data_IF_637083610394
#
_entry.id   IF_637083610394
#
_cell.length_a   1.000
_cell.length_b   1.000
_cell.length_c   1.000
_cell.angle_alpha   90.00
_cell.angle_beta   90.00
_cell.angle_gamma   90.00
#
_symmetry.space_group_name_H-M   'P 1'
#
loop_
_entity.id
_entity.type
_entity.pdbx_description
1 polymer ?
#
# COMPACT_ATOMS: atom_id res chain seq x y z
N UNK A 1 -6.63 49.16 58.10
CA UNK A 1 -5.90 48.15 56.66
C UNK A 1 -6.00 49.47 55.52
N UNK A 2 -6.80 50.10 55.16
CA UNK A 2 -7.30 50.76 53.97
C UNK A 2 -6.18 52.06 54.08
N UNK A 3 -6.01 52.47 55.59
CA UNK A 3 -5.16 53.87 55.83
C UNK A 3 -3.99 53.56 56.25
N UNK A 4 -3.98 52.26 56.46
CA UNK A 4 -2.22 51.84 56.64
C UNK A 4 -1.66 51.52 54.89
N UNK A 5 -2.50 51.08 54.37
CA UNK A 5 -2.09 51.22 53.03
C UNK A 5 -1.76 52.51 52.17
N UNK A 6 -3.10 53.39 52.92
CA UNK A 6 -2.71 54.64 51.91
C UNK A 6 -1.71 55.55 52.67
N UNK A 7 -1.45 55.16 53.83
CA UNK A 7 0.18 56.04 54.44
C UNK A 7 1.44 55.45 54.17
N UNK A 8 1.70 53.94 53.58
CA UNK A 8 2.70 53.18 53.40
C UNK A 8 2.77 53.95 51.65
N UNK A 9 2.03 54.26 51.21
CA UNK A 9 1.68 54.41 49.08
C UNK A 9 2.49 55.73 49.70
N UNK A 10 2.10 56.71 50.50
CA UNK A 10 3.01 58.36 50.38
C UNK A 10 4.36 58.56 50.29
N UNK A 11 4.96 56.90 50.52
CA UNK A 11 6.44 57.17 50.85
C UNK A 11 6.43 56.67 49.38
N UNK A 12 7.69 57.91 48.62
CA UNK A 12 8.30 57.92 47.12
C UNK A 12 9.03 56.57 46.91
N UNK A 13 9.20 56.05 47.60
CA UNK A 13 10.27 54.70 47.56
C UNK A 13 9.06 53.91 47.36
N UNK A 14 8.30 53.44 48.41
CA UNK A 14 7.14 52.25 47.80
C UNK A 14 6.22 52.25 47.00
N UNK A 15 5.83 53.78 46.70
CA UNK A 15 5.21 54.12 45.59
C UNK A 15 5.64 54.00 44.49
N UNK A 16 7.43 53.91 44.19
CA UNK A 16 7.97 53.71 43.01
C UNK A 16 8.12 52.21 42.67
N UNK A 17 8.22 51.00 43.95
CA UNK A 17 8.46 50.19 43.78
C UNK A 17 7.03 49.38 43.72
N UNK A 18 5.93 50.03 43.93
CA UNK A 18 4.94 49.27 43.40
C UNK A 18 4.43 49.72 41.98
N UNK A 19 4.74 50.68 41.34
CA UNK A 19 4.28 51.33 40.16
C UNK A 19 5.36 50.24 39.30
N UNK A 20 6.66 50.23 39.80
CA UNK A 20 7.76 49.30 39.00
C UNK A 20 7.16 47.97 38.83
N UNK A 21 6.67 47.33 40.35
CA UNK A 21 6.35 45.76 40.07
C UNK A 21 4.64 45.81 39.15
N UNK A 22 3.87 46.81 39.34
CA UNK A 22 2.48 47.06 38.03
C UNK A 22 2.61 46.91 36.96
N UNK A 23 4.31 47.88 36.43
CA UNK A 23 4.82 47.67 35.08
C UNK A 23 5.37 46.48 34.40
N UNK A 24 5.70 46.18 35.70
CA UNK A 24 6.85 44.87 35.18
C UNK A 24 6.08 43.88 34.88
N UNK A 25 4.85 43.78 35.79
CA UNK A 25 4.23 42.99 35.75
C UNK A 25 3.11 42.62 34.28
N UNK A 26 2.56 44.36 33.98
CA UNK A 26 1.72 44.45 32.30
C UNK A 26 3.31 44.06 31.55
N UNK A 27 3.95 44.57 31.29
CA UNK A 27 5.40 44.01 30.89
C UNK A 27 5.59 42.97 30.57
N UNK A 28 5.56 42.00 31.42
CA UNK A 28 6.14 40.43 31.57
C UNK A 28 4.49 39.72 30.73
N UNK A 29 3.62 40.42 30.81
CA UNK A 29 1.93 40.07 30.04
C UNK A 29 2.21 40.45 29.08
N UNK A 30 2.58 41.32 28.13
CA UNK A 30 2.42 42.04 26.55
C UNK A 30 3.95 41.41 26.10
N UNK A 31 4.74 40.70 26.78
CA UNK A 31 6.15 39.90 26.06
C UNK A 31 5.71 39.23 25.29
N UNK A 32 4.33 38.18 24.98
CA UNK A 32 4.12 37.06 24.32
C UNK A 32 3.33 38.04 23.12
N UNK A 33 2.60 39.19 22.81
CA UNK A 33 1.82 39.64 22.26
C UNK A 33 2.36 40.22 20.65
N UNK A 34 3.54 40.62 20.90
CA UNK A 34 4.66 40.87 19.27
C UNK A 34 4.12 39.06 18.50
N UNK A 35 5.02 37.84 19.76
CA UNK A 35 4.83 36.54 18.93
C UNK A 35 3.53 36.25 18.51
N UNK A 36 2.51 36.37 18.97
CA UNK A 36 1.13 36.26 18.93
C UNK A 36 0.71 37.05 17.41
N UNK A 37 0.89 38.46 17.48
CA UNK A 37 0.61 38.64 15.89
C UNK A 37 1.56 39.02 15.34
N UNK A 38 2.71 38.39 15.25
CA UNK A 38 4.12 38.06 14.25
C UNK A 38 2.97 36.51 13.95
N UNK A 39 2.71 35.53 14.47
CA UNK A 39 2.48 34.61 14.44
C UNK A 39 1.13 34.26 12.97
N UNK A 40 0.53 35.12 14.18
CA UNK A 40 -1.01 34.95 13.26
C UNK A 40 -0.64 35.99 12.05
N UNK A 41 0.11 37.11 11.71
CA UNK A 41 0.52 37.31 10.56
C UNK A 41 1.29 36.77 9.45
N UNK A 42 1.81 35.96 9.77
CA UNK A 42 2.43 34.72 9.27
C UNK A 42 1.72 33.77 8.65
N UNK A 43 0.61 33.50 9.98
CA UNK A 43 -0.05 32.27 9.31
C UNK A 43 -1.14 33.01 8.08
N UNK A 44 -1.55 34.62 8.25
CA UNK A 44 -2.45 34.86 6.75
C UNK A 44 -2.00 35.42 5.80
N UNK A 45 -0.08 34.91 5.89
CA UNK A 45 0.22 35.55 4.50
C UNK A 45 0.93 34.35 3.99
N UNK A 46 1.02 33.23 4.63
CA UNK A 46 1.31 31.91 3.93
C UNK A 46 0.13 31.07 3.97
N UNK A 47 0.17 30.12 3.05
CA UNK A 47 -0.22 28.40 3.08
C UNK A 47 0.70 27.67 3.47
N UNK A 48 -0.19 26.52 3.84
CA UNK A 48 0.81 25.32 4.44
C UNK A 48 -0.16 24.51 4.04
N UNK A 49 0.58 23.16 3.47
CA UNK A 49 0.23 21.82 3.37
C UNK A 49 1.07 20.98 4.00
N UNK A 50 0.78 19.89 5.02
CA UNK A 50 0.80 19.04 5.66
C UNK A 50 0.56 17.59 5.16
N UNK A 51 1.33 16.61 5.43
CA UNK A 51 1.48 15.22 4.42
C UNK A 51 1.94 14.48 5.79
N UNK A 52 1.33 13.47 5.71
CA UNK A 52 1.49 12.28 7.12
C UNK A 52 2.25 11.26 6.35
N UNK A 53 3.01 9.96 6.60
CA UNK A 53 3.71 8.94 6.73
C UNK A 53 2.17 7.98 6.70
N UNK A 54 1.14 8.03 7.64
CA UNK A 54 -0.28 7.38 7.29
C UNK A 54 -0.71 7.79 5.28
N UNK A 55 -0.24 8.55 5.13
CA UNK A 55 -1.16 8.87 3.89
C UNK A 55 -0.34 8.33 2.52
N UNK A 56 -0.61 7.53 1.92
CA UNK A 56 0.23 7.19 0.30
C UNK A 56 1.34 8.13 -0.39
N UNK A 57 0.61 9.47 -0.48
CA UNK A 57 1.16 10.89 -0.78
C UNK A 57 2.71 11.19 -0.18
N UNK A 58 2.81 10.38 0.45
CA UNK A 58 3.95 10.88 1.70
C UNK A 58 5.50 10.00 0.78
N UNK A 59 4.70 9.34 0.23
CA UNK A 59 6.04 8.12 -0.40
C UNK A 59 6.79 9.22 -2.18
N UNK A 60 5.75 10.10 -2.74
CA UNK A 60 5.95 10.54 -3.22
C UNK A 60 6.49 11.86 -3.08
N UNK A 61 6.02 12.52 -2.39
CA UNK A 61 6.43 13.37 -1.47
C UNK A 61 7.52 13.69 -1.11
N UNK A 62 8.40 12.49 -0.36
CA UNK A 62 9.90 12.55 -0.26
C UNK A 62 10.94 11.87 -1.46
N UNK A 63 9.94 11.02 -2.06
CA UNK A 63 10.70 10.73 -3.70
C UNK A 63 11.32 12.01 -4.10
N UNK A 64 10.23 13.16 -4.31
CA UNK A 64 10.50 14.20 -4.97
C UNK A 64 10.85 15.32 -4.68
N UNK A 65 10.74 15.31 -3.09
CA UNK A 65 12.07 16.22 -2.46
C UNK A 65 13.48 15.93 -2.77
N UNK A 66 13.73 14.24 -2.44
CA UNK A 66 15.30 13.38 -2.96
C UNK A 66 15.33 14.31 -4.29
N UNK A 67 14.86 14.33 -5.15
CA UNK A 67 15.00 14.82 -6.77
C UNK A 67 15.32 16.29 -6.78
N UNK A 68 14.96 17.00 -5.82
CA UNK A 68 15.28 18.11 -5.97
C UNK A 68 16.66 18.93 -6.08
N UNK A 69 17.44 19.55 -6.58
CA UNK A 69 18.52 19.93 -6.68
C UNK A 69 19.09 20.72 -5.43
N UNK A 70 18.10 21.00 -4.56
CA UNK A 70 18.56 21.55 -3.33
C UNK A 70 18.70 19.99 -2.70
N UNK A 71 17.96 19.03 -2.48
CA UNK A 71 18.31 17.51 -1.53
C UNK A 71 19.70 17.08 -1.65
N UNK A 72 20.77 17.41 -2.79
CA UNK A 72 22.03 17.43 -2.45
C UNK A 72 23.20 18.76 -1.69
N UNK A 73 22.19 19.46 -1.66
CA UNK A 73 22.82 20.94 -0.61
C UNK A 73 22.34 20.74 1.25
N UNK A 74 21.54 19.82 1.19
CA UNK A 74 20.72 20.16 2.57
C UNK A 74 21.62 19.54 3.86
N UNK A 75 22.05 19.97 4.98
CA UNK A 75 23.16 19.71 6.24
C UNK A 75 22.38 18.79 6.84
N UNK A 76 21.38 18.51 6.96
CA UNK A 76 20.31 17.05 7.64
C UNK A 76 19.51 15.93 6.70
N UNK A 77 20.56 15.14 6.28
CA UNK A 77 19.86 14.17 5.48
C UNK A 77 19.37 12.47 6.01
N UNK A 78 18.62 12.51 5.96
CA UNK A 78 18.23 11.08 6.75
C UNK A 78 18.37 10.09 5.04
N UNK A 79 18.74 9.10 5.21
CA UNK A 79 18.88 7.95 4.79
C UNK A 79 17.80 7.13 4.43
N UNK A 80 17.13 6.84 3.07
CA UNK A 80 16.10 6.72 2.83
C UNK A 80 16.10 5.13 1.86
N UNK A 81 16.11 3.93 2.23
CA UNK A 81 15.72 3.21 0.90
C UNK A 81 14.43 3.57 0.62
N UNK A 82 14.45 3.11 -1.00
CA UNK A 82 13.09 3.13 -1.37
C UNK A 82 12.91 1.47 -1.38
N UNK A 83 11.15 1.98 -0.82
CA UNK A 83 10.27 0.66 -0.60
C UNK A 83 10.38 -0.15 -1.42
N UNK A 84 9.99 0.35 -3.34
CA UNK A 84 10.54 -0.08 -4.46
C UNK A 84 11.47 -0.85 -5.01
N UNK A 85 12.94 -1.01 -3.74
CA UNK A 85 14.48 -1.21 -4.17
C UNK A 85 14.39 -2.79 -4.73
N UNK A 86 14.06 -2.91 -5.80
CA UNK A 86 14.93 -4.28 -6.53
C UNK A 86 15.91 -5.00 -6.56
N UNK A 87 16.82 -4.97 -4.95
CA UNK A 87 17.83 -5.83 -5.00
C UNK A 87 17.51 -7.26 -4.28
N UNK A 88 17.05 -8.12 -5.20
CA UNK A 88 17.01 -9.68 -5.01
C UNK A 88 18.52 -10.27 -4.47
N UNK A 89 18.46 -10.49 -3.19
CA UNK A 89 19.66 -11.25 -2.38
C UNK A 89 19.83 -12.24 -3.40
N UNK A 90 20.14 -12.17 -4.42
CA UNK A 90 20.65 -13.47 -5.61
C UNK A 90 21.82 -14.32 -4.41
N UNK A 91 21.49 -15.20 -3.74
CA UNK A 91 22.73 -16.07 -2.87
C UNK A 91 23.85 -16.37 -3.74
N UNK A 92 24.94 -15.38 -3.92
CA UNK A 92 25.95 -15.18 -4.57
C UNK A 92 26.44 -13.83 -5.52
N UNK A 93 25.76 -12.54 -5.14
CA UNK A 93 26.37 -11.32 -5.21
C UNK A 93 26.37 -10.24 -3.79
N UNK A 94 27.36 -10.61 -3.21
CA UNK A 94 27.59 -9.61 -2.07
C UNK A 94 27.99 -8.34 -1.88
N UNK A 95 28.14 -7.73 -3.17
CA UNK A 95 28.62 -6.41 -3.91
C UNK A 95 27.87 -5.53 -4.19
N UNK A 96 26.40 -5.24 -4.46
CA UNK A 96 25.78 -4.31 -4.71
C UNK A 96 24.95 -3.78 -3.48
N UNK A 97 25.66 -2.31 -3.00
CA UNK A 97 24.69 -1.56 -2.05
C UNK A 97 23.23 -1.14 -2.36
N UNK A 98 22.65 -1.30 -1.54
CA UNK A 98 20.87 -1.23 -1.65
C UNK A 98 20.86 0.30 -1.80
N UNK A 99 20.13 0.28 -3.64
CA UNK A 99 19.75 1.55 -3.58
C UNK A 99 19.28 2.37 -2.65
N UNK A 100 19.56 3.30 -2.53
CA UNK A 100 19.47 4.39 -1.36
C UNK A 100 19.47 5.87 -2.02
N UNK A 101 18.40 6.68 -1.33
CA UNK A 101 18.06 8.06 -1.81
C UNK A 101 18.41 8.86 -0.37
N UNK A 102 19.42 9.82 -0.01
CA UNK A 102 19.17 10.77 0.76
C UNK A 102 18.13 12.30 0.78
N UNK A 103 17.12 12.25 1.89
CA UNK A 103 16.20 13.03 1.77
C UNK A 103 16.31 13.63 3.27
N UNK A 104 15.61 14.90 2.61
CA UNK A 104 15.72 15.81 3.83
C UNK A 104 15.91 15.19 5.22
N UNK A 105 16.23 15.39 6.35
CA UNK A 105 16.32 14.55 7.41
C UNK A 105 14.79 15.89 8.81
N UNK A 106 15.08 15.25 9.56
CA UNK A 106 14.13 15.68 10.71
C UNK A 106 14.11 17.24 11.08
N UNK A 107 13.60 17.74 11.23
CA UNK A 107 13.81 19.77 11.33
C UNK A 107 13.41 20.57 10.26
N UNK A 108 13.54 21.93 9.78
CA UNK A 108 13.30 22.57 8.97
C UNK A 108 14.42 22.87 8.24
N UNK A 109 14.27 22.82 6.77
CA UNK A 109 14.44 23.48 5.82
C UNK A 109 13.52 24.42 4.64
N UNK A 110 14.72 25.04 3.80
CA UNK A 110 13.96 26.43 2.88
C UNK A 110 14.85 25.70 1.29
N UNK A 111 14.16 26.06 0.57
CA UNK A 111 15.00 26.55 -1.02
C UNK A 111 13.77 27.17 -1.79
N UNK A 112 14.60 27.38 -2.69
CA UNK A 112 13.57 28.06 -4.20
C UNK A 112 12.99 26.94 -5.13
N UNK A 113 11.90 26.95 -5.51
CA UNK A 113 11.31 26.68 -6.06
C UNK A 113 10.13 26.67 -6.83
N UNK A 114 10.49 27.21 -8.34
CA UNK A 114 9.37 27.50 -9.68
C UNK A 114 9.81 29.29 -9.01
N UNK A 115 10.66 29.89 -8.60
CA UNK A 115 11.04 31.42 -8.24
C UNK A 115 10.26 31.69 -6.55
N UNK A 116 9.97 30.87 -6.11
CA UNK A 116 9.22 31.00 -4.52
C UNK A 116 10.10 30.48 -3.45
N UNK A 117 9.96 30.86 -2.51
CA UNK A 117 10.68 29.59 -1.37
C UNK A 117 9.83 29.27 -0.69
N UNK A 118 9.78 27.83 -0.73
CA UNK A 118 9.22 27.03 0.08
C UNK A 118 10.12 26.50 1.49
N UNK A 119 9.14 26.55 2.54
CA UNK A 119 9.68 26.29 3.95
C UNK A 119 8.95 24.84 3.68
N UNK A 120 10.28 23.85 4.66
CA UNK A 120 9.95 21.97 5.17
C UNK A 120 10.21 21.94 6.52
N UNK A 121 9.43 21.55 7.43
CA UNK A 121 9.42 21.36 9.06
C UNK A 121 8.92 19.83 8.66
N UNK A 122 10.16 19.11 8.75
CA UNK A 122 9.85 17.52 9.03
C UNK A 122 9.53 16.93 10.40
N UNK A 123 8.70 16.55 10.92
CA UNK A 123 8.32 16.50 12.87
C UNK A 123 8.39 14.92 12.60
N UNK A 124 8.54 14.51 13.63
CA UNK A 124 8.78 12.90 14.03
C UNK A 124 8.00 12.99 15.07
N UNK A 125 6.80 12.85 15.32
CA UNK A 125 5.97 12.26 16.16
C UNK A 125 5.70 11.27 17.07
N UNK A 126 5.28 10.92 18.25
CA UNK A 126 4.66 9.92 18.88
C UNK A 126 4.47 8.68 18.24
N UNK A 127 4.79 7.35 18.78
CA UNK A 127 4.28 5.83 18.08
C UNK A 127 3.11 6.01 18.45
N UNK A 128 2.33 5.45 17.26
CA UNK A 128 1.16 5.22 17.66
C UNK A 128 0.77 3.77 18.60
N UNK A 129 0.04 3.86 19.75
CA UNK A 129 -0.09 2.78 21.34
C UNK A 129 1.03 2.93 21.99
N UNK A 130 1.71 3.59 22.13
CA UNK A 130 3.15 4.30 22.96
C UNK A 130 3.92 3.14 22.67
N UNK A 131 5.18 3.35 23.90
CA UNK A 131 6.71 2.48 23.15
C UNK A 131 6.46 1.26 23.26
N UNK A 132 4.98 0.35 23.71
CA UNK A 132 5.63 -1.10 23.33
C UNK A 132 4.85 -1.77 22.03
N UNK A 133 4.54 -0.60 20.61
CA UNK A 133 4.39 -1.58 19.16
C UNK A 133 5.78 -1.28 18.33
N UNK A 134 5.82 -2.03 18.00
CA UNK A 134 7.04 -2.19 16.47
C UNK A 134 6.60 -1.33 15.03
N UNK A 135 5.85 -0.29 15.42
CA UNK A 135 4.99 0.54 14.66
C UNK A 135 5.81 1.66 14.57
N UNK A 136 6.36 2.30 13.30
CA UNK A 136 6.84 3.76 13.01
C UNK A 136 6.31 4.55 13.72
N UNK A 137 7.27 5.97 14.11
CA UNK A 137 7.04 6.49 14.40
C UNK A 137 6.00 7.47 13.59
N UNK A 138 5.08 8.91 13.76
CA UNK A 138 4.00 9.26 12.64
C UNK A 138 5.44 10.40 12.36
N UNK A 139 5.17 10.24 11.19
CA UNK A 139 5.80 11.87 10.51
C UNK A 139 4.99 12.67 10.09
N UNK A 140 5.29 13.62 10.08
CA UNK A 140 4.65 14.84 9.22
C UNK A 140 6.10 15.64 8.28
N UNK A 141 5.52 15.86 7.16
CA UNK A 141 6.12 17.18 6.41
C UNK A 141 5.43 18.33 6.29
N UNK A 142 5.85 19.70 7.17
CA UNK A 142 4.92 20.74 6.48
C UNK A 142 5.40 21.21 5.47
N UNK A 143 4.65 21.79 4.56
CA UNK A 143 5.32 22.49 3.30
C UNK A 143 4.68 23.97 3.47
N UNK A 144 5.09 25.28 3.58
CA UNK A 144 4.85 26.43 3.79
C UNK A 144 5.52 27.14 2.79
N UNK A 145 4.81 28.52 2.02
CA UNK A 145 5.05 29.11 1.00
C UNK A 145 4.51 30.47 0.80
N UNK A 146 4.61 32.05 0.61
CA UNK A 146 4.04 33.09 0.70
C UNK A 146 3.15 33.39 0.31
N UNK A 147 2.26 33.67 0.00
CA UNK A 147 0.87 34.08 -0.45
C UNK A 147 0.08 33.36 0.20
N UNK A 148 -0.97 33.21 -0.70
CA UNK A 148 -2.49 32.60 -0.26
C UNK A 148 -3.25 31.73 -1.78
N UNK A 149 -2.16 31.85 -2.89
CA UNK A 149 -2.90 30.79 -3.46
C UNK A 149 -2.20 29.82 -3.50
N UNK A 150 -3.12 28.26 -3.53
CA UNK A 150 -2.84 26.72 -3.22
C UNK A 150 -2.32 26.42 -4.67
N UNK A 151 -2.50 27.21 -5.58
CA UNK A 151 -1.73 26.45 -6.82
C UNK A 151 -0.31 26.29 -7.06
N UNK A 152 0.57 26.73 -6.14
CA UNK A 152 1.73 26.06 -6.30
C UNK A 152 1.92 25.02 -5.24
N UNK A 153 1.47 24.37 -4.25
CA UNK A 153 1.21 23.42 -3.53
C UNK A 153 0.68 22.38 -4.34
N UNK A 154 -0.52 22.41 -5.30
CA UNK A 154 -1.21 21.62 -5.91
C UNK A 154 -0.50 20.91 -6.93
N UNK A 155 0.72 22.00 -8.08
CA UNK A 155 1.93 21.71 -8.38
C UNK A 155 2.57 20.96 -8.11
N UNK A 156 3.00 21.22 -7.14
CA UNK A 156 4.31 20.47 -6.32
C UNK A 156 3.72 18.71 -6.08
N UNK A 157 2.41 18.79 -5.39
CA UNK A 157 1.69 17.41 -5.47
C UNK A 157 1.59 16.71 -6.60
N UNK A 158 0.74 17.30 -7.89
CA UNK A 158 1.00 16.89 -9.11
C UNK A 158 2.33 16.50 -9.96
N UNK A 159 3.56 17.23 -9.60
CA UNK A 159 4.85 16.83 -9.82
C UNK A 159 5.68 15.92 -9.08
N UNK A 160 4.91 15.74 -7.90
CA UNK A 160 5.50 14.77 -7.29
C UNK A 160 5.06 13.29 -7.43
N UNK A 161 3.41 13.20 -7.50
CA UNK A 161 3.04 12.09 -8.12
C UNK A 161 3.26 11.96 -9.46
N UNK A 162 3.70 12.62 -10.59
CA UNK A 162 4.09 12.24 -12.01
C UNK A 162 5.35 11.50 -11.71
N UNK A 163 6.26 12.02 -10.77
CA UNK A 163 7.49 11.11 -10.42
C UNK A 163 7.25 9.88 -10.06
N UNK A 164 6.48 9.95 -9.42
CA UNK A 164 6.59 8.34 -8.82
C UNK A 164 5.19 7.56 -9.92
N UNK A 165 4.58 7.95 -10.73
CA UNK A 165 3.85 7.67 -11.80
C UNK A 165 4.74 7.37 -12.77
N UNK A 166 6.09 7.57 -12.81
CA UNK A 166 6.96 7.31 -13.94
C UNK A 166 7.81 5.94 -13.21
N UNK A 167 7.48 5.57 -11.95
CA UNK A 167 8.54 4.38 -11.74
C UNK A 167 7.34 3.09 -11.72
N UNK A 168 7.84 2.43 -12.68
CA UNK A 168 7.68 1.16 -13.19
C UNK A 168 6.93 0.19 -12.18
N UNK A 169 7.50 0.53 -10.83
CA UNK A 169 6.84 -0.62 -9.84
C UNK A 169 5.83 -0.46 -9.44
N UNK A 170 5.13 -1.35 -9.13
CA UNK A 170 3.93 -1.89 -8.02
C UNK A 170 4.41 -1.90 -6.89
N UNK A 171 3.49 -1.44 -6.04
CA UNK A 171 3.33 -0.69 -4.61
C UNK A 171 2.93 -1.93 -3.90
N UNK A 172 3.26 -3.02 -3.27
CA UNK A 172 2.59 -4.35 -2.18
C UNK A 172 2.58 -3.89 -1.31
N UNK A 173 1.29 -4.04 -0.53
CA UNK A 173 1.14 -3.68 0.62
C UNK A 173 0.66 -4.80 1.37
N UNK A 174 1.20 -5.12 2.51
CA UNK A 174 0.52 -6.15 3.92
C UNK A 174 0.41 -5.76 5.24
N UNK A 175 -1.00 -6.37 5.05
CA UNK A 175 -1.57 -6.41 6.88
C UNK A 175 -0.93 -7.12 8.02
N UNK A 176 -0.75 -6.43 8.99
CA UNK A 176 -0.24 -6.61 10.03
C UNK A 176 -0.67 -5.91 11.17
N UNK A 177 -2.29 -5.96 11.15
CA UNK A 177 -3.31 -4.50 12.02
C UNK A 177 -2.98 -3.44 11.62
N UNK A 178 -2.23 -3.30 10.45
CA UNK A 178 -2.26 -1.79 9.78
C UNK A 178 -1.87 -2.13 8.58
N UNK A 179 -2.08 -1.57 7.12
CA UNK A 179 -1.22 -1.67 5.63
C UNK A 179 0.20 -1.14 5.82
N UNK A 180 1.24 -2.01 5.78
CA UNK A 180 2.41 -1.69 5.96
C UNK A 180 2.76 -2.09 4.22
N UNK A 181 3.45 -0.61 3.67
CA UNK A 181 4.06 -0.90 2.59
C UNK A 181 5.40 -1.53 2.08
N UNK A 182 5.50 -2.77 1.98
CA UNK A 182 6.33 -3.46 1.81
C UNK A 182 7.01 -3.12 0.20
N UNK A 183 8.16 -3.83 -0.25
CA UNK A 183 8.69 -3.74 -1.27
C UNK A 183 8.03 -3.46 -2.52
N UNK A 184 8.35 -2.65 -3.73
CA UNK A 184 7.91 -2.47 -4.55
C UNK A 184 8.15 -3.72 -5.57
N UNK A 185 7.31 -4.45 -6.30
CA UNK A 185 7.47 -5.78 -7.05
C UNK A 185 7.54 -5.05 -8.57
N UNK A 186 9.05 -5.32 -9.39
CA UNK A 186 8.18 -5.29 -10.94
C UNK A 186 7.37 -5.93 -11.25
N UNK A 187 6.72 -4.84 -12.23
CA UNK A 187 5.25 -5.70 -12.91
C UNK A 187 5.79 -6.95 -13.51
N UNK A 188 5.08 -7.75 -13.24
CA UNK A 188 5.37 -9.49 -14.24
C UNK A 188 5.00 -8.75 -15.67
N UNK A 189 5.50 -9.04 -16.99
CA UNK A 189 5.17 -8.53 -17.82
C UNK A 189 3.68 -9.65 -18.21
N UNK A 190 3.05 -8.85 -19.22
CA UNK A 190 1.57 -9.99 -19.07
C UNK A 190 1.87 -10.86 -20.20
N UNK A 191 2.68 -11.02 -21.25
CA UNK A 191 3.30 -11.97 -22.73
C UNK A 191 4.21 -12.79 -21.29
N UNK A 192 4.74 -13.09 -20.29
CA UNK A 192 5.21 -13.87 -19.87
C UNK A 192 4.38 -14.55 -19.18
N UNK A 193 2.99 -14.62 -18.97
CA UNK A 193 1.80 -15.19 -18.15
C UNK A 193 1.02 -16.29 -19.86
N UNK A 194 1.92 -17.49 -19.39
CA UNK A 194 1.06 -18.19 -20.72
C UNK A 194 -0.44 -18.56 -19.92
N UNK A 195 -1.59 -18.76 -20.16
CA UNK A 195 -3.20 -18.94 -19.52
C UNK A 195 -3.92 -19.92 -21.17
N UNK A 196 -4.78 -19.82 -20.60
CA UNK A 196 -5.41 -20.65 -21.94
C UNK A 196 -5.74 -19.14 -23.12
N UNK A 197 -5.97 -20.07 -24.14
CA UNK A 197 -6.23 -19.26 -25.28
C UNK A 197 -7.44 -18.31 -24.60
N UNK A 198 -7.61 -16.83 -25.56
CA UNK A 198 -8.25 -15.72 -25.26
C UNK A 198 -8.31 -15.26 -23.58
N UNK A 199 -8.11 -16.73 -22.35
CA UNK A 199 -8.54 -16.13 -21.14
C UNK A 199 -7.30 -14.53 -20.77
N UNK A 200 -6.64 -14.18 -20.57
CA UNK A 200 -6.00 -13.12 -20.28
C UNK A 200 -6.83 -11.63 -20.95
N UNK A 201 -6.74 -12.29 -22.30
CA UNK A 201 -8.03 -10.88 -22.94
C UNK A 201 -8.95 -10.82 -22.62
N UNK A 202 -9.72 -11.82 -21.53
CA UNK A 202 -11.41 -11.81 -21.04
C UNK A 202 -11.19 -10.74 -19.83
N UNK A 203 -9.84 -11.09 -19.24
CA UNK A 203 -9.52 -10.45 -17.86
C UNK A 203 -9.14 -8.99 -17.85
N UNK A 204 -8.48 -8.70 -19.38
CA UNK A 204 -7.71 -7.05 -19.72
C UNK A 204 -9.04 -6.23 -20.39
N UNK A 205 -10.13 -7.13 -20.43
CA UNK A 205 -10.89 -6.28 -21.67
C UNK A 205 -12.19 -6.26 -20.62
N UNK A 206 -12.98 -6.91 -19.20
CA UNK A 206 -13.37 -6.82 -18.42
C UNK A 206 -12.62 -5.75 -17.04
N UNK A 207 -11.55 -6.26 -17.64
CA UNK A 207 -11.17 -5.11 -15.74
C UNK A 207 -10.94 -3.28 -17.12
N UNK A 208 -10.67 -3.19 -18.50
CA UNK A 208 -10.54 -2.14 -19.06
C UNK A 208 -12.12 -1.46 -18.36
N UNK A 209 -13.20 -2.31 -19.38
CA UNK A 209 -14.46 -1.87 -18.78
C UNK A 209 -15.12 -1.08 -17.37
N UNK A 210 -14.40 -2.00 -16.32
CA UNK A 210 -14.80 -1.53 -14.99
C UNK A 210 -14.10 0.20 -15.30
N UNK A 211 -12.87 -0.04 -14.96
CA UNK A 211 -11.85 1.41 -15.29
C UNK A 211 -12.40 2.17 -15.49
N UNK A 212 -13.25 2.13 -16.57
CA UNK A 212 -13.84 3.14 -17.57
C UNK A 212 -15.92 3.72 -17.20
N UNK A 213 -15.55 2.46 -16.37
CA UNK A 213 -17.42 2.50 -16.06
C UNK A 213 -17.55 3.39 -14.84
N UNK A 214 -17.24 3.90 -14.18
CA UNK A 214 -17.48 4.68 -12.62
C UNK A 214 -18.88 5.72 -12.70
N UNK A 215 -18.87 6.30 -14.00
CA UNK A 215 -20.15 7.11 -13.96
C UNK A 215 -21.39 6.23 -14.04
N UNK A 216 -21.44 5.15 -14.75
CA UNK A 216 -22.32 4.16 -15.41
C UNK A 216 -22.81 4.09 -13.93
N UNK A 217 -21.99 2.87 -13.03
CA UNK A 217 -22.20 2.90 -11.68
C UNK A 217 -22.42 3.44 -10.80
N UNK A 218 -22.35 4.80 -10.91
CA UNK A 218 -22.48 6.52 -9.99
C UNK A 218 -23.96 6.70 -10.25
N UNK A 219 -24.29 6.79 -11.60
CA UNK A 219 -25.63 7.34 -11.73
C UNK A 219 -26.72 6.29 -11.82
N UNK A 220 -26.17 4.89 -11.47
CA UNK A 220 -27.06 3.84 -10.84
C UNK A 220 -27.14 3.32 -9.47
N UNK A 221 -26.28 4.26 -8.85
CA UNK A 221 -26.31 4.16 -7.55
C UNK A 221 -25.74 2.83 -7.19
N UNK A 222 -25.01 1.90 -7.62
CA UNK A 222 -24.81 0.32 -7.74
C UNK A 222 -22.96 1.19 -7.14
N UNK A 223 -22.27 0.17 -6.41
CA UNK A 223 -21.50 0.27 -5.78
C UNK A 223 -20.16 0.00 -6.63
N UNK A 224 -19.18 1.67 -6.71
CA UNK A 224 -18.40 1.19 -7.53
C UNK A 224 -17.26 0.16 -7.17
N UNK A 225 -17.45 -1.22 -7.66
CA UNK A 225 -16.28 -2.24 -7.06
C UNK A 225 -16.44 -3.11 -8.36
N UNK A 226 -15.46 -4.04 -8.09
CA UNK A 226 -15.23 -5.32 -9.49
C UNK A 226 -14.91 -6.57 -8.57
N UNK A 227 -15.33 -7.60 -8.31
CA UNK A 227 -14.63 -9.13 -7.85
C UNK A 227 -14.18 -10.01 -8.92
N UNK A 228 -13.39 -10.33 -9.06
CA UNK A 228 -12.50 -11.68 -9.40
C UNK A 228 -11.97 -12.80 -8.63
N UNK A 229 -12.59 -14.04 -9.20
CA UNK A 229 -12.55 -15.60 -8.43
C UNK A 229 -11.32 -15.79 -9.36
N UNK A 230 -10.32 -16.31 -9.00
CA UNK A 230 -9.36 -17.11 -9.41
C UNK A 230 -9.01 -18.17 -9.07
N UNK A 231 -9.30 -19.34 -9.36
CA UNK A 231 -9.86 -20.68 -9.03
C UNK A 231 -8.77 -21.63 -10.00
N UNK A 232 -8.55 -22.56 -8.75
CA UNK A 232 -7.60 -23.87 -9.87
C UNK A 232 -7.05 -24.55 -9.18
N UNK A 233 -5.93 -25.50 -9.64
CA UNK A 233 -4.81 -26.14 -8.72
C UNK A 233 -3.58 -25.10 -8.72
N UNK A 234 -2.68 -25.81 -7.59
CA UNK A 234 -1.77 -24.91 -7.39
C UNK A 234 -0.68 -24.91 -8.45
N UNK A 235 0.46 -23.93 -9.00
CA UNK A 235 1.08 -23.34 -9.52
C UNK A 235 0.63 -23.40 -11.18
N UNK A 236 -0.78 -22.80 -10.79
CA UNK A 236 -1.19 -22.48 -12.35
C UNK A 236 -1.40 -20.90 -12.67
N UNK A 237 -0.71 -19.99 -11.66
CA UNK A 237 -0.42 -18.77 -11.76
C UNK A 237 -0.88 -17.83 -11.36
N UNK A 238 -2.64 -18.24 -10.59
CA UNK A 238 -3.33 -17.24 -9.81
C UNK A 238 -2.87 -16.40 -9.29
N UNK A 239 -1.86 -16.04 -8.12
CA UNK A 239 -1.43 -15.39 -7.57
C UNK A 239 -0.34 -14.17 -8.78
N UNK A 240 0.81 -14.69 -9.33
CA UNK A 240 1.26 -14.01 -10.69
C UNK A 240 0.38 -13.41 -11.39
N UNK A 241 -0.65 -13.83 -12.01
CA UNK A 241 -1.11 -12.84 -12.44
C UNK A 241 -1.64 -11.58 -11.99
N UNK A 242 -2.05 -11.41 -10.57
CA UNK A 242 -2.59 -10.04 -9.76
C UNK A 242 -1.50 -9.23 -10.38
N UNK A 243 -0.16 -9.41 -9.71
CA UNK A 243 1.41 -8.55 -10.33
C UNK A 243 0.93 -7.89 -11.68
N UNK A 244 0.52 -8.65 -12.82
CA UNK A 244 0.79 -8.45 -14.03
C UNK A 244 -0.14 -7.56 -14.35
N UNK A 245 -2.05 -7.88 -13.70
CA UNK A 245 -2.88 -7.15 -13.92
C UNK A 245 -2.82 -5.38 -13.10
N UNK A 246 -2.01 -5.62 -11.65
CA UNK A 246 -1.54 -4.35 -11.28
C UNK A 246 -0.61 -3.59 -11.59
N UNK A 247 0.15 -3.97 -12.82
CA UNK A 247 1.33 -2.86 -13.53
C UNK A 247 0.51 -2.63 -14.50
N UNK A 248 -0.47 -3.64 -15.55
CA UNK A 248 -1.53 -2.67 -16.37
C UNK A 248 -2.20 -1.49 -15.70
N UNK A 249 -3.10 -1.78 -14.71
CA UNK A 249 -4.01 -0.47 -14.41
C UNK A 249 -2.92 0.13 -13.75
N UNK A 250 -1.93 0.09 -13.32
CA UNK A 250 -1.09 0.93 -12.41
C UNK A 250 -1.88 1.27 -10.59
N UNK A 251 -2.15 -0.16 -10.30
CA UNK A 251 -2.82 0.29 -9.11
C UNK A 251 -1.98 -0.99 -7.85
N UNK A 252 -1.98 0.07 -7.05
CA UNK A 252 -1.05 -0.88 -5.65
C UNK A 252 -1.66 -2.41 -5.11
N UNK A 253 -1.08 -3.09 -5.06
CA UNK A 253 -1.59 -4.59 -4.44
C UNK A 253 -1.48 -4.05 -3.27
N UNK A 254 -2.81 -4.65 -2.20
CA UNK A 254 -2.82 -5.17 -0.77
C UNK A 254 -2.97 -6.51 -1.02
N UNK A 255 -2.09 -7.10 -0.12
CA UNK A 255 -1.93 -8.60 0.01
C UNK A 255 -3.01 -8.91 1.55
N UNK A 256 -3.83 -9.65 1.80
CA UNK A 256 -4.28 -10.36 2.36
C UNK A 256 -4.59 -11.63 2.80
N UNK A 257 -4.07 -12.36 3.67
CA UNK A 257 -4.07 -13.57 4.07
C UNK A 257 -5.06 -13.58 4.75
N UNK A 258 -5.98 -14.74 4.89
CA UNK A 258 -6.91 -14.62 6.08
C UNK A 258 -6.81 -15.54 7.05
N UNK A 259 -5.50 -16.45 7.37
CA UNK A 259 -5.03 -16.92 8.43
C UNK A 259 -4.41 -15.89 9.23
N UNK A 260 -3.65 -14.80 8.85
CA UNK A 260 -2.84 -13.71 9.58
C UNK A 260 -4.06 -13.05 10.49
N UNK A 261 -5.51 -12.77 10.21
CA UNK A 261 -6.13 -11.86 10.86
C UNK A 261 -6.66 -12.48 11.89
N UNK A 262 -6.93 -11.88 12.44
CA UNK A 262 -7.42 -12.15 13.90
C UNK A 262 -8.67 -12.36 14.48
N UNK A 263 -9.79 -11.61 13.62
CA UNK A 263 -11.15 -11.83 14.14
C UNK A 263 -11.63 -11.11 12.79
N UNK A 264 -13.46 -11.06 12.41
CA UNK A 264 -13.95 -10.13 11.45
C UNK A 264 -14.00 -8.44 11.79
N UNK A 265 -13.65 -8.18 12.89
CA UNK A 265 -13.45 -6.47 12.94
C UNK A 265 -11.70 -6.43 12.43
N UNK A 266 -11.20 -7.16 12.68
CA UNK A 266 -9.44 -6.43 11.58
C UNK A 266 -9.41 -6.88 10.67
N UNK A 267 -10.55 -7.86 10.21
CA UNK A 267 -11.02 -7.87 8.65
C UNK A 267 -11.18 -6.97 7.70
N UNK A 268 -12.74 -6.40 8.50
CA UNK A 268 -13.36 -5.28 7.95
C UNK A 268 -12.40 -4.02 7.95
N UNK A 269 -11.55 -4.13 9.11
CA UNK A 269 -10.64 -2.37 9.12
C UNK A 269 -9.74 -2.72 8.03
N UNK A 270 -9.18 -4.02 7.65
CA UNK A 270 -8.48 -4.44 6.42
C UNK A 270 -8.73 -3.64 5.23
N UNK A 271 -10.18 -4.37 4.93
CA UNK A 271 -10.77 -4.11 4.06
C UNK A 271 -11.26 -2.45 3.91
N UNK A 272 -11.91 -1.67 5.09
CA UNK A 272 -12.30 -0.66 4.53
C UNK A 272 -10.82 0.72 4.26
N UNK A 273 -9.88 -0.12 5.50
CA UNK A 273 -8.66 0.89 5.45
C UNK A 273 -7.49 0.83 4.49
N UNK A 274 -7.85 -0.05 3.39
CA UNK A 274 -6.92 -0.37 2.31
C UNK A 274 -7.18 1.02 1.34
N UNK A 275 -6.72 1.35 0.20
CA UNK A 275 -6.83 2.37 -0.53
C UNK A 275 -7.49 2.43 -1.57
N UNK A 276 -8.24 3.09 -1.47
CA UNK A 276 -9.74 2.99 -2.63
C UNK A 276 -9.25 2.95 -4.03
N UNK A 277 -7.96 3.02 -4.68
CA UNK A 277 -7.52 2.77 -5.66
C UNK A 277 -6.59 1.48 -5.62
N UNK A 278 -6.69 0.28 -5.14
CA UNK A 278 -6.02 -0.74 -4.88
C UNK A 278 -6.69 -2.07 -5.06
N UNK A 279 -6.33 -2.91 -5.86
CA UNK A 279 -6.51 -4.51 -6.23
C UNK A 279 -6.13 -4.76 -4.06
N UNK A 280 -7.55 -5.33 -3.98
CA UNK A 280 -7.31 -6.11 -2.43
C UNK A 280 -6.82 -7.87 -3.19
N UNK A 281 -5.69 -8.63 -2.57
CA UNK A 281 -5.78 -9.99 -3.23
C UNK A 281 -5.96 -10.84 -2.08
N UNK A 282 -6.96 -11.27 -1.65
CA UNK A 282 -7.29 -12.09 -0.94
C UNK A 282 -7.01 -13.81 -1.11
N UNK A 283 -5.81 -13.99 -0.64
CA UNK A 283 -5.57 -15.63 -1.06
C UNK A 283 -6.25 -16.56 -0.36
N UNK A 284 -6.08 -17.87 -0.91
CA UNK A 284 -6.59 -18.53 -0.53
C UNK A 284 -7.92 -18.75 0.64
N UNK A 285 -8.99 -17.96 0.29
CA UNK A 285 -10.02 -18.44 0.73
C UNK A 285 -11.05 -19.33 1.10
N UNK A 286 -10.18 -20.20 0.60
CA UNK A 286 -11.40 -21.68 1.07
C UNK A 286 -10.29 -22.45 2.11
N UNK A 287 -9.31 -21.78 2.67
CA UNK A 287 -8.43 -22.00 3.97
C UNK A 287 -9.37 -21.44 5.36
N UNK A 288 -9.87 -20.50 4.85
CA UNK A 288 -10.87 -19.60 6.05
C UNK A 288 -11.78 -20.09 6.36
N UNK A 289 -12.29 -21.28 5.58
CA UNK A 289 -13.38 -21.94 5.47
C UNK A 289 -13.37 -23.16 6.25
N UNK A 290 -11.90 -23.95 6.11
CA UNK A 290 -11.46 -24.97 7.05
C UNK A 290 -11.18 -25.30 8.37
N UNK A 291 -11.07 -23.24 8.65
CA UNK A 291 -10.98 -22.87 9.85
C UNK A 291 -12.03 -23.91 11.19
N UNK A 292 -13.20 -24.20 10.42
CA UNK A 292 -14.40 -24.48 11.65
C UNK A 292 -14.15 -26.02 11.61
N UNK A 293 -13.87 -26.94 10.70
CA UNK A 293 -13.96 -27.99 10.67
C UNK A 293 -12.93 -28.77 12.47
N UNK A 294 -11.95 -28.12 12.64
CA UNK A 294 -10.96 -28.37 13.46
C UNK A 294 -12.00 -27.61 15.24
N UNK A 295 -12.38 -26.99 15.52
CA UNK A 295 -13.54 -26.36 16.27
C UNK A 295 -14.79 -27.27 16.72
N UNK A 296 -14.94 -27.95 15.80
CA UNK A 296 -16.20 -29.37 15.90
C UNK A 296 -15.65 -30.49 16.57
N UNK A 297 -14.33 -31.09 16.21
CA UNK A 297 -13.51 -32.46 16.83
C UNK A 297 -13.09 -32.16 18.06
N UNK A 298 -13.24 -31.20 19.19
CA UNK A 298 -12.46 -31.18 19.98
C UNK A 298 -13.25 -31.84 21.36
N UNK A 299 -13.00 -32.28 22.33
CA UNK A 299 -13.78 -32.81 23.55
C UNK A 299 -14.68 -31.83 24.25
N UNK A 300 -15.62 -32.36 24.47
CA UNK A 300 -16.65 -31.45 25.11
C UNK A 300 -16.40 -30.77 26.51
N UNK A 301 -14.90 -31.08 26.97
CA UNK A 301 -14.73 -30.80 28.63
C UNK A 301 -13.35 -29.37 28.85
N UNK A 302 -12.96 -28.59 27.22
CA UNK A 302 -12.41 -27.60 27.19
C UNK A 302 -13.59 -26.36 27.07
N UNK A 303 -13.60 -25.04 28.01
CA UNK A 303 -14.01 -24.03 27.61
C UNK A 303 -14.19 -23.66 26.36
N UNK A 304 -14.79 -23.24 25.50
CA UNK A 304 -15.11 -22.67 24.55
C UNK A 304 -13.63 -21.54 24.40
N UNK A 305 -12.67 -22.16 23.87
CA UNK A 305 -12.26 -20.58 23.20
C UNK A 305 -12.64 -20.07 21.90
N UNK A 306 -13.86 -18.99 22.39
CA UNK A 306 -14.61 -18.53 21.14
C UNK A 306 -13.67 -18.51 19.69
N UNK A 307 -13.60 -19.18 18.98
CA UNK A 307 -13.16 -18.81 17.56
C UNK A 307 -12.09 -17.71 17.21
N UNK A 308 -11.25 -17.83 17.25
CA UNK A 308 -9.95 -16.67 16.80
C UNK A 308 -9.63 -17.02 15.38
N UNK A 309 -10.71 -16.02 14.93
CA UNK A 309 -10.19 -16.00 12.97
C UNK A 309 -11.35 -15.50 12.61
N UNK A 310 -10.98 -14.90 11.03
CA UNK A 310 -12.23 -14.67 10.27
C UNK A 310 -12.89 -15.72 10.28
N UNK A 311 -14.27 -15.34 10.23
CA UNK A 311 -15.82 -16.15 9.77
C UNK A 311 -15.73 -15.96 8.53
N UNK A 312 -16.76 -17.08 7.98
CA UNK A 312 -17.07 -16.92 6.77
C UNK A 312 -18.48 -15.92 6.49
N UNK A 313 -19.08 -15.65 7.86
CA UNK A 313 -20.03 -14.55 7.75
C UNK A 313 -19.26 -13.36 7.96
N UNK A 314 -18.39 -13.11 8.28
CA UNK A 314 -17.13 -11.83 8.43
C UNK A 314 -16.30 -11.37 7.20
N UNK A 315 -16.46 -12.30 6.55
CA UNK A 315 -15.82 -12.16 4.95
C UNK A 315 -16.68 -11.89 4.21
N UNK A 316 -17.85 -12.16 4.10
CA UNK A 316 -19.17 -11.61 3.34
C UNK A 316 -19.40 -10.16 4.03
N UNK A 317 -19.67 -10.21 4.61
CA UNK A 317 -19.82 -8.61 5.40
C UNK A 317 -18.90 -7.70 4.71
N UNK A 318 -17.45 -7.84 5.30
CA UNK A 318 -16.68 -7.14 4.59
C UNK A 318 -16.29 -7.00 3.15
N UNK A 319 -16.99 -7.77 2.23
CA UNK A 319 -16.29 -7.56 0.78
C UNK A 319 -17.83 -6.98 0.28
N UNK A 320 -19.32 -6.89 1.20
CA UNK A 320 -20.74 -6.54 0.28
C UNK A 320 -20.85 -5.10 1.31
N UNK A 321 -20.37 -4.65 2.63
CA UNK A 321 -20.78 -4.46 3.50
C UNK A 321 -21.21 -2.73 2.90
N UNK A 322 -22.18 -1.94 3.43
CA UNK A 322 -22.40 -0.64 3.02
C UNK A 322 -21.19 0.52 3.47
N UNK A 323 -20.37 0.08 4.17
CA UNK A 323 -19.08 0.72 4.81
C UNK A 323 -18.11 0.24 3.88
N UNK A 324 -18.18 -0.67 3.07
CA UNK A 324 -17.10 -0.79 2.25
C UNK A 324 -16.32 0.53 1.00
N UNK A 325 -15.32 1.02 1.10
CA UNK A 325 -15.61 1.93 0.22
C UNK A 325 -14.99 1.82 -1.32
N UNK A 326 -15.52 2.85 -1.98
CA UNK A 326 -15.75 2.27 -2.99
C UNK A 326 -14.20 2.18 -4.28
N UNK A 327 -14.14 1.93 -5.74
CA UNK A 327 -13.45 2.10 -6.47
C UNK A 327 -12.08 1.24 -6.36
N UNK A 328 -12.26 -0.31 -5.53
CA UNK A 328 -11.57 -0.95 -5.36
C UNK A 328 -11.45 -2.28 -6.42
N UNK A 329 -10.66 -2.94 -6.47
CA UNK A 329 -10.87 -4.59 -7.43
C UNK A 329 -10.49 -5.38 -6.41
N UNK A 330 -11.48 -6.10 -5.91
CA UNK A 330 -11.25 -7.53 -5.33
C UNK A 330 -10.29 -8.53 -5.73
N UNK A 331 -9.41 -9.43 -5.72
CA UNK A 331 -8.78 -10.39 -6.55
C UNK A 331 -9.05 -11.40 -5.28
N UNK A 332 -10.17 -12.92 -5.41
CA UNK A 332 -9.90 -13.75 -4.73
C UNK A 332 -9.08 -15.08 -5.04
N UNK A 333 -8.45 -15.73 -4.45
CA UNK A 333 -7.70 -17.26 -5.13
C UNK A 333 -8.43 -18.28 -4.10
N UNK A 334 -8.47 -19.25 -4.86
CA UNK A 334 -8.92 -20.68 -4.20
C UNK A 334 -8.23 -21.95 -5.15
N UNK A 335 -7.66 -22.82 -3.92
CA UNK A 335 -7.89 -24.41 -4.85
C UNK A 335 -8.69 -25.16 -4.87
N UNK A 336 -10.10 -24.89 -4.43
CA UNK A 336 -11.18 -25.88 -4.49
C UNK A 336 -12.65 -24.97 -4.78
N UNK A 337 -12.89 -24.14 -5.56
CA UNK A 337 -14.15 -23.46 -6.03
C UNK A 337 -15.59 -24.43 -5.25
N UNK A 338 -15.36 -25.58 -5.74
CA UNK A 338 -16.48 -26.41 -5.38
C UNK A 338 -16.67 -26.42 -3.74
N UNK A 339 -15.91 -26.19 -2.91
CA UNK A 339 -15.74 -25.53 -1.26
C UNK A 339 -16.81 -24.62 -1.10
N UNK A 340 -16.57 -23.58 -2.04
CA UNK A 340 -17.01 -22.00 -1.70
C UNK A 340 -18.26 -21.85 -1.32
N UNK A 341 -19.19 -21.04 -0.63
CA UNK A 341 -20.48 -20.86 -0.76
C UNK A 341 -20.72 -20.04 -1.79
N UNK A 342 -22.33 -20.38 -1.97
CA UNK A 342 -22.89 -19.93 -3.01
C UNK A 342 -23.17 -18.53 -2.97
N UNK A 343 -23.14 -18.14 -1.78
CA UNK A 343 -23.30 -16.79 -1.12
C UNK A 343 -22.30 -15.63 -1.45
N UNK A 344 -20.49 -16.25 -1.49
CA UNK A 344 -19.41 -15.74 -2.05
C UNK A 344 -19.11 -15.46 -3.11
N UNK A 345 -19.90 -16.32 -4.40
CA UNK A 345 -19.48 -16.06 -5.85
C UNK A 345 -20.84 -15.27 -6.50
N UNK A 346 -21.96 -14.51 -5.52
CA UNK A 346 -22.95 -13.82 -6.09
C UNK A 346 -22.53 -12.71 -6.62
N UNK A 347 -23.04 -12.01 -7.84
CA UNK A 347 -22.60 -11.01 -8.56
C UNK A 347 -22.34 -9.87 -7.23
N UNK A 348 -21.61 -9.02 -7.54
CA UNK A 348 -21.33 -7.87 -6.34
C UNK A 348 -20.44 -8.04 -5.48
N UNK A 349 -20.25 -9.90 -5.79
CA UNK A 349 -18.96 -9.74 -4.58
C UNK A 349 -17.67 -10.58 -5.53
N UNK A 350 -18.01 -11.41 -6.61
CA UNK A 350 -17.20 -12.04 -7.22
C UNK A 350 -18.39 -12.03 -8.71
N UNK A 351 -17.56 -10.84 -9.76
CA UNK A 351 -18.37 -10.60 -10.49
C UNK A 351 -18.01 -11.89 -12.17
N UNK A 352 -16.69 -11.81 -11.85
CA UNK A 352 -16.06 -12.29 -12.72
C UNK A 352 -15.22 -13.22 -12.22
N UNK A 353 -15.52 -15.00 -12.71
CA UNK A 353 -15.09 -16.15 -12.53
C UNK A 353 -14.01 -16.49 -13.92
N UNK A 354 -12.42 -17.13 -13.26
CA UNK A 354 -11.43 -17.36 -13.90
C UNK A 354 -11.13 -18.60 -13.64
N UNK A 355 -10.91 -19.67 -14.44
CA UNK A 355 -10.56 -20.91 -13.57
C UNK A 355 -8.64 -20.99 -14.62
N UNK A 356 -7.95 -21.16 -13.80
CA UNK A 356 -6.84 -21.99 -14.26
C UNK A 356 -6.17 -23.24 -13.98
N UNK A 357 -6.13 -23.52 -15.34
CA UNK A 357 -5.85 -24.95 -15.46
C UNK A 357 -4.13 -25.65 -16.07
N UNK A 358 -4.55 -26.50 -15.76
CA UNK A 358 -3.04 -27.41 -16.66
C UNK A 358 -2.69 -26.73 -17.82
N UNK A 359 -1.70 -26.10 -18.47
CA UNK A 359 -1.42 -26.13 -20.06
C UNK A 359 -1.35 -27.47 -20.88
N UNK A 360 -2.48 -27.22 -21.23
CA UNK A 360 -2.14 -28.28 -22.90
C UNK A 360 -1.43 -28.30 -23.98
N UNK A 361 -1.10 -29.10 -24.85
CA UNK A 361 -0.34 -28.91 -26.16
C UNK A 361 0.06 -27.65 -26.67
N UNK A 362 -1.02 -26.78 -27.03
CA UNK A 362 -0.61 -25.47 -27.58
C UNK A 362 -0.17 -24.50 -26.59
N UNK A 363 -0.47 -24.36 -24.85
CA UNK A 363 -0.18 -23.72 -24.49
C UNK A 363 0.96 -24.10 -23.93
N UNK A 364 1.58 -25.30 -23.55
CA UNK A 364 3.08 -25.83 -23.61
C UNK A 364 3.81 -25.42 -24.82
N UNK A 365 4.14 -25.11 -25.71
CA UNK A 365 4.24 -25.15 -27.07
C UNK A 365 4.54 -23.32 -26.38
N UNK A 366 3.43 -22.79 -26.40
CA UNK A 366 3.73 -21.35 -26.31
C UNK A 366 4.66 -20.87 -25.41
N UNK A 367 4.46 -21.73 -24.10
CA UNK A 367 5.59 -21.31 -22.95
C UNK A 367 6.91 -22.02 -23.29
N UNK A 368 7.26 -22.88 -23.84
CA UNK A 368 8.64 -23.40 -24.22
C UNK A 368 8.53 -21.88 -25.92
N UNK A 369 8.42 -21.49 -26.13
CA UNK A 369 9.08 -20.84 -27.42
C UNK A 369 8.93 -19.45 -26.45
N UNK A 370 8.37 -18.84 -25.48
CA UNK A 370 8.99 -18.03 -24.97
C UNK A 370 10.62 -18.24 -24.25
N UNK A 371 10.70 -19.17 -23.42
CA UNK A 371 11.62 -19.75 -22.92
C UNK A 371 12.61 -19.61 -24.13
N UNK A 372 12.76 -20.88 -24.57
CA UNK A 372 13.80 -21.52 -25.65
C UNK A 372 13.62 -20.47 -27.08
N UNK A 373 12.81 -19.79 -27.77
CA UNK A 373 12.91 -18.95 -29.14
C UNK A 373 11.70 -19.98 -29.64
N UNK A 374 11.57 -19.50 -31.29
CA UNK A 374 11.25 -20.93 -31.87
C UNK A 374 11.86 -21.39 -32.39
N UNK A 375 11.46 -22.98 -32.17
CA UNK A 375 11.86 -24.52 -32.78
C UNK A 375 10.77 -25.20 -32.25
N UNK A 376 10.71 -26.09 -33.43
CA UNK A 376 9.61 -26.94 -33.64
C UNK A 376 9.58 -27.66 -32.23
N UNK A 377 8.49 -27.88 -31.23
CA UNK A 377 8.68 -28.11 -29.81
C UNK A 377 7.32 -29.14 -29.87
N UNK A 378 7.59 -30.23 -29.31
CA UNK A 378 6.57 -31.34 -29.59
C UNK A 378 5.98 -31.19 -28.17
N UNK A 379 4.94 -30.96 -27.77
CA UNK A 379 4.19 -30.73 -26.84
C UNK A 379 4.14 -32.50 -25.89
N UNK A 380 4.20 -32.27 -24.51
CA UNK A 380 3.95 -32.97 -23.39
C UNK A 380 2.55 -34.19 -23.63
N UNK A 381 2.95 -35.44 -23.75
CA UNK A 381 1.76 -36.26 -23.63
C UNK A 381 0.48 -35.51 -23.07
N UNK A 382 0.75 -35.20 -21.50
CA UNK A 382 -0.18 -34.77 -20.26
C UNK A 382 -0.36 -33.19 -20.09
N UNK A 383 -1.31 -32.98 -19.84
CA UNK A 383 -1.15 -31.27 -19.44
C UNK A 383 -0.69 -31.45 -17.99
N UNK A 384 0.35 -30.09 -17.97
CA UNK A 384 1.68 -29.67 -17.04
C UNK A 384 0.99 -28.54 -16.80
N UNK A 385 1.40 -28.23 -15.03
CA UNK A 385 1.27 -27.07 -14.42
C UNK A 385 2.59 -26.40 -15.09
N UNK A 386 2.11 -24.98 -15.08
CA UNK A 386 3.03 -23.87 -15.62
C UNK A 386 4.28 -23.43 -15.19
N UNK A 387 4.07 -24.06 -13.16
CA UNK A 387 5.24 -24.00 -12.35
C UNK A 387 5.88 -24.82 -12.29
N UNK A 388 5.50 -26.18 -13.04
CA UNK A 388 6.23 -27.54 -13.15
C UNK A 388 6.95 -27.36 -14.45
N UNK A 389 6.46 -26.58 -15.70
CA UNK A 389 7.29 -26.67 -16.76
C UNK A 389 8.82 -25.43 -16.74
N UNK A 390 8.38 -24.02 -15.74
CA UNK A 390 9.19 -23.43 -15.43
C UNK A 390 10.19 -23.76 -14.59
N UNK A 391 10.25 -24.91 -13.40
CA UNK A 391 11.10 -25.69 -12.85
C UNK A 391 11.59 -25.98 -14.03
N UNK A 392 11.53 -26.96 -14.73
CA UNK A 392 11.85 -28.03 -15.69
C UNK A 392 12.87 -26.99 -16.76
N UNK A 393 12.52 -26.00 -16.85
CA UNK A 393 13.06 -25.03 -18.22
C UNK A 393 14.24 -24.03 -16.83
N UNK A 394 14.03 -23.89 -15.84
CA UNK A 394 15.39 -23.62 -14.80
C UNK A 394 16.43 -24.25 -15.11
N UNK A 395 16.14 -25.83 -14.80
CA UNK A 395 17.32 -27.30 -14.62
C UNK A 395 17.97 -27.06 -15.77
N UNK A 396 16.92 -26.65 -16.97
CA UNK A 396 17.77 -27.00 -18.31
C UNK A 396 17.24 -25.81 -19.29
N UNK A 397 18.15 -24.46 -18.95
CA UNK A 397 17.88 -23.04 -19.60
C UNK A 397 18.51 -23.38 -21.26
N UNK A 398 18.98 -24.04 -21.81
CA UNK A 398 19.19 -24.12 -23.29
C UNK A 398 19.09 -25.21 -23.80
N UNK A 399 18.23 -26.15 -23.34
CA UNK A 399 18.01 -27.85 -23.37
C UNK A 399 16.14 -27.50 -23.30
N UNK A 400 15.44 -27.86 -24.07
CA UNK A 400 14.62 -28.11 -24.38
C UNK A 400 13.94 -29.61 -24.19
N UNK A 401 14.74 -30.55 -24.58
CA UNK A 401 14.67 -31.72 -24.78
C UNK A 401 14.72 -32.62 -23.80
N UNK A 402 16.44 -32.10 -22.78
CA UNK A 402 16.45 -32.31 -21.11
C UNK A 402 15.02 -32.34 -20.17
N UNK A 403 14.49 -30.79 -20.69
CA UNK A 403 13.61 -30.82 -19.87
C UNK A 403 12.40 -30.97 -20.34
N UNK A 404 11.99 -31.34 -21.52
CA UNK A 404 11.24 -32.20 -21.87
C UNK A 404 11.37 -33.79 -21.20
N UNK A 405 12.10 -34.20 -21.23
CA UNK A 405 12.65 -35.71 -20.75
C UNK A 405 12.20 -35.87 -18.83
N UNK A 406 13.06 -34.75 -18.31
CA UNK A 406 12.48 -34.59 -16.68
C UNK A 406 11.31 -34.21 -16.89
N UNK A 407 10.38 -33.69 -16.72
CA UNK A 407 9.02 -33.19 -16.67
C UNK A 407 8.43 -34.90 -17.53
N UNK A 408 8.15 -35.74 -18.43
CA UNK A 408 7.84 -36.30 -18.21
C UNK A 408 8.08 -37.78 -17.63
N UNK A 409 9.36 -38.05 -16.79
CA UNK A 409 9.93 -38.99 -15.94
C UNK A 409 9.23 -38.84 -14.58
N UNK A 410 9.54 -37.54 -13.93
CA UNK A 410 8.62 -36.97 -13.16
C UNK A 410 7.26 -37.23 -12.97
N UNK A 411 6.15 -37.42 -13.97
CA UNK A 411 4.92 -37.92 -13.86
C UNK A 411 4.56 -39.03 -14.31
N UNK A 412 5.75 -40.16 -14.31
CA UNK A 412 5.57 -41.80 -14.37
C UNK A 412 6.34 -42.07 -12.84
N UNK A 413 6.36 -41.63 -12.10
CA UNK A 413 6.81 -41.96 -10.92
C UNK A 413 6.04 -41.08 -9.76
#
# INVERSE_FOLDING_TARGET
MIDLIASTLRNPIVAGLGTATVLGGIAYQLRQIPAMIGGALLRSLTVELTVSNMDPTFAWIDRWLSAQPYARKTHKVTLRSPADNNSIMSPGQSDSMPAYFLAPGVGPHWFIWRRRILFINREEGDKPGGNKSNMRPIEKIHFRTFGRSQAILRSLVAEAHDITMQSSLVSLRIWNGYWNTIRGRTPRRIDTLTLKAGQMDRILADLAWFMESREWYESRGIPYRRGYLFSGPPGTGKTSIVLALAGHVRRPVCVLNLGSVDDDDALFSAITEAPSNAIVLIEDIDCAQATKIRAVEKDPKEPEKESQGVTKAGLLNALDGITTPDGRIFIMTTNFAEHLDAALIRPGRADVHERFEKLEAREQVVMASRFYGDCGFAALPEPVSPAAMQAAFMVHPDDWQAARSDLVAKEAA
#
